data_IF_762981365963
#
_entry.id   IF_762981365963
#
_cell.length_a   1.000
_cell.length_b   1.000
_cell.length_c   1.000
_cell.angle_alpha   90.00
_cell.angle_beta   90.00
_cell.angle_gamma   90.00
#
_symmetry.space_group_name_H-M   'P 1'
#
loop_
_entity.id
_entity.type
_entity.pdbx_description
1 polymer ?
#
# COMPACT_ATOMS: atom_id res chain seq x y z
N UNK A 1 31.70 8.43 38.97
CA UNK A 1 30.46 8.84 39.04
C UNK A 1 29.60 7.90 39.13
N UNK A 2 28.49 8.54 40.70
CA UNK A 2 27.47 7.76 40.90
C UNK A 2 26.36 7.19 39.99
N UNK A 3 24.63 7.47 40.46
CA UNK A 3 23.96 7.69 39.28
C UNK A 3 24.35 9.07 38.48
N UNK A 4 23.20 8.84 37.58
CA UNK A 4 22.86 9.73 36.52
C UNK A 4 22.05 11.18 37.13
N UNK A 5 22.84 11.83 37.49
CA UNK A 5 22.41 13.47 37.85
C UNK A 5 21.32 13.70 37.55
N UNK A 6 20.33 13.99 36.15
CA UNK A 6 19.07 14.28 35.37
C UNK A 6 19.08 13.25 34.68
N UNK A 7 17.36 12.73 35.41
CA UNK A 7 17.08 12.07 34.62
C UNK A 7 16.34 12.71 32.98
N UNK A 8 16.64 11.98 31.98
CA UNK A 8 16.13 12.22 30.63
C UNK A 8 15.52 10.68 29.91
N UNK A 9 14.65 10.36 29.29
CA UNK A 9 14.29 9.23 28.58
C UNK A 9 14.99 8.76 27.57
N UNK A 10 14.78 7.27 27.27
CA UNK A 10 15.85 6.81 26.44
C UNK A 10 15.60 6.92 25.31
N UNK A 11 16.55 7.35 24.50
CA UNK A 11 16.97 7.42 23.07
C UNK A 11 16.59 5.97 22.16
N UNK A 12 15.00 6.10 21.52
CA UNK A 12 14.64 5.25 20.74
C UNK A 12 14.00 3.86 21.35
N UNK A 13 13.15 2.87 20.55
CA UNK A 13 11.98 2.05 21.39
C UNK A 13 12.82 1.01 21.01
N UNK A 14 12.75 0.15 21.79
CA UNK A 14 12.96 -1.18 21.87
C UNK A 14 12.38 -2.20 21.25
N UNK A 15 10.62 -2.25 21.15
CA UNK A 15 9.77 -3.20 20.86
C UNK A 15 10.39 -3.21 19.11
N UNK A 16 10.90 -2.30 18.62
CA UNK A 16 11.37 -2.50 17.24
C UNK A 16 12.67 -2.99 17.02
N UNK A 17 13.64 -3.53 17.75
CA UNK A 17 14.87 -4.34 17.42
C UNK A 17 14.01 -5.77 16.89
N UNK A 18 15.21 -6.47 15.97
CA UNK A 18 16.45 -6.09 15.60
C UNK A 18 16.25 -4.80 14.28
N UNK A 19 16.77 -3.41 14.36
CA UNK A 19 17.11 -2.63 13.65
C UNK A 19 17.68 -3.43 12.60
N UNK A 20 17.56 -4.13 11.43
CA UNK A 20 18.24 -4.38 10.43
C UNK A 20 17.04 -4.22 9.38
N UNK A 21 17.80 -4.70 8.27
CA UNK A 21 17.12 -4.59 6.78
C UNK A 21 15.69 -5.61 6.74
N UNK A 22 14.81 -5.72 6.15
CA UNK A 22 13.26 -6.10 5.98
C UNK A 22 13.92 -7.26 4.73
N UNK A 23 13.78 -9.23 5.74
CA UNK A 23 13.85 -9.76 4.16
C UNK A 23 12.72 -9.54 2.99
N UNK A 24 11.92 -9.54 3.19
CA UNK A 24 10.63 -9.18 2.45
C UNK A 24 10.61 -8.17 1.85
N UNK A 25 10.43 -7.48 0.68
CA UNK A 25 9.54 -6.17 -0.15
C UNK A 25 8.67 -6.07 0.36
N UNK A 26 7.77 -6.98 0.37
CA UNK A 26 6.28 -6.44 1.03
C UNK A 26 6.12 -6.63 2.24
N UNK A 27 5.37 -5.98 2.57
CA UNK A 27 4.98 -5.92 3.81
C UNK A 27 3.86 -7.03 4.78
N UNK A 28 4.65 -8.11 5.07
CA UNK A 28 4.28 -9.04 4.97
C UNK A 28 3.30 -8.62 6.65
N UNK A 29 1.74 -9.15 6.13
CA UNK A 29 0.79 -8.97 7.47
C UNK A 29 1.09 -10.34 8.60
N UNK A 30 1.08 -10.30 9.86
CA UNK A 30 1.35 -11.16 10.38
C UNK A 30 0.19 -11.26 11.77
N UNK A 31 -0.66 -10.85 11.50
CA UNK A 31 -2.02 -10.45 12.15
C UNK A 31 -2.90 -10.33 11.43
N UNK A 32 -4.20 -11.02 11.39
CA UNK A 32 -5.41 -10.79 10.48
C UNK A 32 -6.64 -10.63 11.54
N UNK A 33 -7.37 -9.45 10.96
CA UNK A 33 -8.86 -9.18 12.20
C UNK A 33 -9.48 -10.50 12.27
N UNK A 34 -9.87 -10.51 13.71
CA UNK A 34 -10.28 -11.76 14.08
C UNK A 34 -11.36 -11.75 13.31
N UNK A 35 -11.90 -13.43 13.43
CA UNK A 35 -12.76 -13.62 12.15
C UNK A 35 -14.10 -13.66 13.01
N UNK A 36 -15.16 -13.31 12.31
CA UNK A 36 -16.59 -13.52 13.10
C UNK A 36 -17.87 -13.92 11.52
N UNK A 37 -17.79 -15.18 12.10
CA UNK A 37 -19.11 -15.77 11.06
C UNK A 37 -20.43 -15.47 11.07
N UNK A 38 -20.74 -14.58 11.86
CA UNK A 38 -21.91 -13.89 11.65
C UNK A 38 -22.29 -12.90 10.67
N UNK A 39 -21.07 -12.32 10.25
CA UNK A 39 -20.48 -11.08 8.75
C UNK A 39 -20.55 -11.89 7.43
N UNK A 40 -20.79 -11.46 6.51
CA UNK A 40 -21.15 -11.61 5.46
C UNK A 40 -19.32 -12.16 5.01
N UNK A 41 -18.93 -13.23 4.48
CA UNK A 41 -17.72 -13.09 3.73
C UNK A 41 -16.85 -12.69 3.20
N UNK A 42 -15.65 -11.62 3.14
CA UNK A 42 -15.22 -10.52 2.94
C UNK A 42 -13.33 -10.79 2.81
N UNK A 43 -13.04 -10.22 2.28
CA UNK A 43 -11.26 -10.14 2.23
C UNK A 43 -10.77 -8.75 3.36
N UNK A 44 -9.77 -9.41 4.04
CA UNK A 44 -9.21 -8.76 4.90
C UNK A 44 -8.41 -7.79 4.78
N UNK A 45 -7.73 -7.78 3.32
CA UNK A 45 -6.85 -6.81 2.79
C UNK A 45 -6.56 -6.94 1.51
N UNK A 46 -5.45 -5.47 0.89
CA UNK A 46 -5.77 -5.50 -0.03
C UNK A 46 -3.81 -5.09 -0.45
N UNK A 47 -3.74 -5.06 -1.79
CA UNK A 47 -2.23 -4.95 -1.94
C UNK A 47 -2.43 -3.43 -3.11
N UNK A 48 -1.57 -2.05 -2.57
CA UNK A 48 -1.52 -1.04 -3.32
C UNK A 48 -0.24 -0.58 -3.83
N UNK A 49 0.10 0.30 -4.43
CA UNK A 49 1.18 1.03 -4.93
C UNK A 49 1.38 2.59 -4.30
N UNK A 50 2.15 2.60 -3.47
CA UNK A 50 2.62 4.49 -3.04
C UNK A 50 2.45 5.12 -4.45
N UNK A 51 1.77 5.81 -4.65
CA UNK A 51 2.51 7.07 -6.02
C UNK A 51 2.50 8.40 -5.82
N UNK A 52 2.07 8.76 -4.42
CA UNK A 52 2.57 10.16 -3.96
C UNK A 52 1.69 10.75 -2.96
N UNK A 53 2.30 12.11 -2.57
CA UNK A 53 1.34 12.58 -1.65
C UNK A 53 0.58 14.10 -2.39
N UNK A 54 -0.48 14.76 -1.94
CA UNK A 54 -1.30 16.10 -1.84
C UNK A 54 -1.45 16.62 -0.53
N UNK A 55 -2.63 17.48 -0.79
CA UNK A 55 -2.66 18.19 0.34
C UNK A 55 -4.69 18.33 -0.17
N UNK A 56 -5.36 18.13 1.01
CA UNK A 56 -6.42 18.26 0.43
C UNK A 56 -7.83 19.54 1.47
N UNK A 57 -8.53 20.17 1.48
CA UNK A 57 -9.54 20.96 2.17
C UNK A 57 -10.81 20.31 2.29
N UNK A 58 -10.80 20.35 3.59
CA UNK A 58 -12.56 19.92 4.05
C UNK A 58 -12.89 20.63 5.58
N UNK A 59 -14.05 20.57 5.85
CA UNK A 59 -14.36 21.37 7.01
C UNK A 59 -14.15 19.69 8.10
N UNK A 60 -14.57 20.46 9.32
CA UNK A 60 -13.76 19.72 10.55
C UNK A 60 -15.43 19.92 11.42
N UNK A 61 -16.33 18.73 11.27
CA UNK A 61 -17.35 18.25 12.17
C UNK A 61 -17.14 17.55 13.30
N UNK A 62 -15.66 18.25 14.07
CA UNK A 62 -16.05 17.63 15.65
C UNK A 62 -16.17 18.92 16.50
N UNK A 63 -17.49 18.51 17.36
CA UNK A 63 -17.63 19.43 18.58
C UNK A 63 -16.59 19.46 19.34
N UNK A 64 -16.33 20.59 20.13
CA UNK A 64 -15.75 21.20 20.69
C UNK A 64 -14.20 21.50 20.29
N UNK A 65 -14.17 21.49 19.15
CA UNK A 65 -12.71 22.04 18.78
C UNK A 65 -12.64 23.51 18.15
N UNK A 66 -11.67 24.09 18.37
CA UNK A 66 -11.61 25.48 18.22
C UNK A 66 -11.55 25.38 16.00
N UNK A 67 -11.11 24.81 15.53
CA UNK A 67 -11.47 24.16 14.69
C UNK A 67 -12.82 23.62 14.04
N UNK A 68 -13.99 23.78 14.92
CA UNK A 68 -15.12 22.74 14.35
C UNK A 68 -15.46 24.07 13.14
N UNK A 69 -15.89 23.36 12.47
CA UNK A 69 -16.80 24.49 11.49
C UNK A 69 -16.17 25.26 10.58
N UNK A 70 -14.47 24.45 10.87
CA UNK A 70 -13.53 25.85 9.69
C UNK A 70 -12.95 24.50 8.63
N UNK A 71 -12.23 25.34 7.43
CA UNK A 71 -11.72 24.54 6.65
C UNK A 71 -10.22 24.19 7.19
N UNK A 72 -9.67 23.04 7.05
CA UNK A 72 -8.48 22.70 7.47
C UNK A 72 -7.48 22.03 6.25
N UNK A 73 -6.33 22.23 5.82
CA UNK A 73 -5.57 22.03 4.89
C UNK A 73 -4.96 20.54 5.62
N UNK A 74 -5.56 19.63 4.91
CA UNK A 74 -4.49 18.21 5.81
C UNK A 74 -4.16 17.19 4.36
N UNK A 75 -2.42 17.13 4.76
CA UNK A 75 -2.03 15.99 3.81
C UNK A 75 -2.58 15.06 3.63
N UNK A 76 -2.37 13.88 2.36
CA UNK A 76 -2.57 12.93 1.72
C UNK A 76 -1.74 12.29 1.24
N UNK A 77 -1.93 10.77 1.17
CA UNK A 77 -1.23 9.58 0.55
C UNK A 77 -1.87 9.52 -0.74
N UNK A 78 -1.83 9.15 -1.94
CA UNK A 78 -2.20 8.70 -2.70
C UNK A 78 -1.62 6.97 -3.10
N UNK A 79 -2.72 5.89 -2.96
CA UNK A 79 -1.86 5.05 -3.27
C UNK A 79 -2.92 3.90 -4.23
N UNK A 80 -2.33 3.49 -5.50
CA UNK A 80 -2.98 3.23 -6.42
C UNK A 80 -3.14 1.69 -6.45
N UNK A 81 -4.10 1.26 -6.83
CA UNK A 81 -5.30 -0.34 -6.22
C UNK A 81 -5.66 -0.40 -7.88
N UNK A 82 -4.81 -0.75 -8.35
CA UNK A 82 -5.55 -1.89 -9.39
C UNK A 82 -5.96 -3.10 -8.78
N UNK A 83 -7.09 -3.52 -9.82
CA UNK A 83 -7.90 -5.21 -9.09
C UNK A 83 -6.59 -5.47 -8.88
N UNK A 84 -7.26 -6.57 -7.76
CA UNK A 84 -6.31 -8.08 -7.51
C UNK A 84 -6.79 -9.40 -7.99
N UNK A 85 -6.06 -10.09 -8.75
CA UNK A 85 -6.48 -11.47 -9.44
C UNK A 85 -6.38 -12.54 -8.40
N UNK A 86 -7.54 -13.25 -7.78
CA UNK A 86 -7.28 -14.18 -7.16
C UNK A 86 -6.87 -15.66 -7.99
N UNK A 87 -6.17 -16.36 -7.18
CA UNK A 87 -5.57 -17.27 -7.72
C UNK A 87 -5.36 -18.50 -7.34
N UNK A 88 -5.73 -19.17 -6.25
CA UNK A 88 -5.98 -20.10 -5.43
C UNK A 88 -6.30 -19.92 -3.99
N UNK A 89 -6.11 -20.43 -2.92
CA UNK A 89 -6.73 -20.87 -2.05
C UNK A 89 -5.97 -21.87 -0.75
N UNK A 90 -5.70 -21.76 0.25
CA UNK A 90 -4.85 -21.99 1.29
C UNK A 90 -5.88 -22.21 2.53
N UNK A 91 -5.44 -23.48 2.66
CA UNK A 91 -6.56 -23.85 3.98
C UNK A 91 -5.15 -23.65 5.07
N UNK A 92 -5.84 -23.66 6.01
CA UNK A 92 -5.15 -23.76 7.57
C UNK A 92 -5.90 -24.60 8.73
N UNK A 93 -5.54 -25.73 9.02
CA UNK A 93 -6.14 -26.69 10.49
C UNK A 93 -5.33 -25.64 11.47
N UNK A 94 -5.77 -25.98 12.77
CA UNK A 94 -5.28 -25.50 13.90
C UNK A 94 -4.65 -26.73 14.33
N UNK A 95 -3.54 -26.66 14.93
CA UNK A 95 -2.58 -27.79 15.48
C UNK A 95 -2.23 -27.12 16.90
N UNK A 96 -1.73 -27.82 17.84
CA UNK A 96 -1.06 -27.81 19.21
C UNK A 96 -0.29 -26.63 19.25
N UNK A 97 0.49 -26.77 18.32
CA UNK A 97 1.79 -25.51 17.32
C UNK A 97 1.60 -24.36 16.98
N UNK A 98 0.28 -24.45 16.52
CA UNK A 98 -0.72 -23.23 16.04
C UNK A 98 -1.24 -23.78 14.86
N UNK A 99 -1.48 -22.85 13.85
CA UNK A 99 -1.90 -22.76 12.24
C UNK A 99 -0.64 -23.71 11.41
N UNK A 100 -1.24 -24.48 10.83
CA UNK A 100 0.09 -25.00 9.86
C UNK A 100 -1.14 -25.01 8.49
N UNK A 101 -0.23 -24.73 7.24
CA UNK A 101 -0.81 -24.90 6.35
C UNK A 101 -1.31 -26.38 6.07
N UNK A 102 -2.47 -26.70 5.46
CA UNK A 102 -3.10 -28.10 5.29
C UNK A 102 -2.77 -28.69 3.56
N UNK A 103 -3.67 -27.70 2.84
CA UNK A 103 -3.49 -27.96 1.47
C UNK A 103 -3.76 -26.33 0.54
N UNK A 104 -3.16 -26.40 -0.54
CA UNK A 104 -3.22 -25.48 -1.48
C UNK A 104 -3.73 -25.65 -2.88
N UNK A 105 -5.01 -25.38 -3.17
CA UNK A 105 -5.53 -24.95 -4.45
C UNK A 105 -4.88 -24.34 -5.63
N UNK A 106 -4.51 -24.02 -6.43
CA UNK A 106 -4.56 -23.16 -7.39
C UNK A 106 -5.52 -23.35 -8.39
N UNK A 107 -5.93 -22.09 -9.33
CA UNK A 107 -6.77 -21.78 -9.90
C UNK A 107 -6.04 -22.59 -11.50
N UNK A 108 -6.69 -22.38 -12.77
CA UNK A 108 -6.48 -23.38 -13.67
C UNK A 108 -5.38 -22.45 -14.63
N UNK A 109 -6.05 -20.96 -14.83
CA UNK A 109 -5.68 -19.97 -15.73
C UNK A 109 -4.24 -19.02 -14.92
N UNK A 110 -3.42 -19.21 -14.31
CA UNK A 110 -2.79 -18.12 -14.03
C UNK A 110 -1.69 -17.67 -15.12
N UNK A 111 -2.06 -16.19 -14.60
CA UNK A 111 -1.34 -15.20 -15.51
C UNK A 111 0.07 -15.06 -15.78
N UNK A 112 0.67 -14.85 -16.95
CA UNK A 112 2.18 -14.63 -17.13
C UNK A 112 2.78 -13.78 -15.82
N UNK A 113 2.08 -12.62 -15.18
CA UNK A 113 2.72 -11.96 -14.16
C UNK A 113 2.78 -12.30 -13.13
N UNK A 114 2.13 -13.24 -12.84
CA UNK A 114 2.00 -14.35 -11.57
C UNK A 114 3.40 -15.57 -11.93
N UNK A 115 2.97 -15.77 -13.12
CA UNK A 115 4.25 -16.82 -13.32
C UNK A 115 5.76 -16.43 -12.86
N UNK A 116 5.83 -15.44 -13.81
CA UNK A 116 7.21 -14.71 -13.34
C UNK A 116 7.66 -14.27 -11.96
N UNK A 117 6.37 -14.53 -10.96
CA UNK A 117 7.08 -14.79 -9.46
C UNK A 117 7.43 -16.05 -8.99
N UNK A 118 7.42 -17.04 -9.40
CA UNK A 118 8.11 -18.19 -9.06
C UNK A 118 9.49 -18.50 -10.22
N UNK A 119 9.48 -17.30 -11.24
CA UNK A 119 10.66 -17.58 -11.67
C UNK A 119 11.62 -16.48 -10.87
N UNK A 120 13.48 -16.42 -11.02
CA UNK A 120 14.15 -15.70 -10.97
C UNK A 120 14.62 -15.30 -12.12
N UNK A 121 14.37 -16.01 -13.03
CA UNK A 121 14.74 -15.12 -14.32
C UNK A 121 13.72 -15.54 -15.59
N UNK A 122 13.35 -15.28 -15.70
CA UNK A 122 11.92 -15.51 -16.65
C UNK A 122 12.41 -15.57 -17.97
N UNK A 123 13.70 -14.93 -18.81
CA UNK A 123 13.69 -14.73 -20.34
C UNK A 123 14.52 -15.55 -20.76
N UNK A 124 15.65 -16.39 -19.46
CA UNK A 124 15.72 -18.11 -19.46
C UNK A 124 14.92 -19.17 -19.18
N UNK A 125 13.85 -18.86 -18.84
CA UNK A 125 13.35 -20.19 -18.55
C UNK A 125 12.12 -20.31 -19.89
N UNK A 126 11.85 -21.90 -19.18
CA UNK A 126 10.97 -22.73 -20.53
C UNK A 126 9.50 -22.15 -20.02
N UNK A 127 9.56 -21.89 -19.21
CA UNK A 127 8.14 -20.52 -18.45
C UNK A 127 6.65 -22.16 -18.21
N UNK A 128 7.07 -23.40 -17.73
CA UNK A 128 6.97 -24.30 -17.50
C UNK A 128 5.81 -24.24 -16.11
N UNK A 129 5.72 -23.39 -15.00
CA UNK A 129 5.19 -23.36 -13.88
C UNK A 129 3.64 -23.56 -14.22
N UNK A 130 3.11 -24.43 -13.17
CA UNK A 130 1.63 -24.78 -13.71
C UNK A 130 0.99 -25.86 -14.68
N UNK A 131 1.82 -25.92 -15.69
CA UNK A 131 1.42 -26.17 -17.05
C UNK A 131 0.63 -27.66 -16.29
N UNK A 132 1.14 -28.73 -16.32
CA UNK A 132 0.79 -30.11 -15.02
C UNK A 132 -0.39 -29.73 -14.67
N UNK A 133 -0.39 -28.97 -13.60
CA UNK A 133 -1.42 -28.30 -12.91
C UNK A 133 -2.72 -27.86 -13.58
N UNK A 134 -2.64 -27.13 -14.85
CA UNK A 134 -3.44 -26.80 -15.11
C UNK A 134 -4.24 -28.14 -15.55
N UNK A 135 -3.62 -28.83 -16.36
CA UNK A 135 -3.99 -29.79 -16.75
C UNK A 135 -4.99 -31.02 -15.90
N UNK A 136 -4.82 -30.97 -14.59
CA UNK A 136 -5.66 -31.41 -13.95
C UNK A 136 -6.90 -31.03 -13.68
N UNK A 137 -7.14 -29.38 -14.07
CA UNK A 137 -8.08 -29.24 -14.38
C UNK A 137 -9.21 -29.40 -14.91
N UNK A 138 -8.43 -29.58 -15.95
CA UNK A 138 -9.49 -30.45 -17.14
C UNK A 138 -9.46 -32.16 -17.15
N UNK A 139 -8.46 -32.49 -16.68
CA UNK A 139 -8.36 -34.31 -16.46
C UNK A 139 -9.55 -35.14 -15.75
N UNK A 140 -10.72 -35.75 -16.13
CA UNK A 140 -11.51 -36.46 -15.28
C UNK A 140 -10.98 -36.43 -13.80
N UNK A 141 -10.31 -37.56 -14.01
CA UNK A 141 -9.55 -37.70 -12.17
C UNK A 141 -8.81 -37.04 -11.42
N UNK A 142 -8.48 -35.44 -12.34
CA UNK A 142 -7.69 -34.09 -11.58
C UNK A 142 -9.07 -33.36 -11.27
N UNK A 143 -10.11 -33.23 -12.14
CA UNK A 143 -11.63 -32.68 -11.05
C UNK A 143 -11.81 -33.25 -9.98
N UNK A 144 -11.71 -34.77 -10.14
CA UNK A 144 -12.47 -35.96 -9.01
C UNK A 144 -11.07 -35.49 -7.71
N UNK A 145 -9.89 -35.22 -8.09
CA UNK A 145 -9.08 -35.33 -6.72
C UNK A 145 -8.98 -33.51 -6.28
N UNK A 146 -9.97 -32.34 -7.06
CA UNK A 146 -9.87 -30.99 -6.63
C UNK A 146 -11.49 -31.03 -5.96
N UNK A 147 -12.06 -31.40 -6.30
CA UNK A 147 -13.44 -31.60 -5.40
C UNK A 147 -13.53 -32.39 -4.09
N UNK A 148 -12.23 -33.55 -3.66
CA UNK A 148 -11.82 -34.17 -2.70
C UNK A 148 -11.43 -32.93 -1.57
N UNK A 149 -10.36 -32.17 -2.69
CA UNK A 149 -9.25 -31.34 -1.86
C UNK A 149 -10.09 -30.16 -1.34
N UNK A 150 -10.92 -29.43 -2.23
CA UNK A 150 -12.35 -28.14 -1.66
C UNK A 150 -12.90 -29.09 -0.24
N UNK A 151 -13.00 -30.58 -0.13
CA UNK A 151 -14.49 -30.92 0.70
C UNK A 151 -13.35 -31.09 1.87
N UNK A 152 -12.13 -31.32 1.52
CA UNK A 152 -10.99 -31.56 2.81
C UNK A 152 -11.18 -30.26 3.21
N UNK A 153 -10.70 -29.22 2.65
CA UNK A 153 -10.61 -27.71 2.97
C UNK A 153 -11.88 -27.14 3.85
N UNK A 154 -13.33 -27.46 3.63
CA UNK A 154 -14.26 -27.07 4.12
C UNK A 154 -14.30 -28.29 5.24
N UNK A 155 -13.93 -29.64 5.47
CA UNK A 155 -13.73 -30.98 6.98
C UNK A 155 -12.81 -30.24 8.00
N UNK A 156 -11.87 -30.01 7.33
CA UNK A 156 -10.68 -29.61 8.01
C UNK A 156 -9.51 -28.71 8.59
N UNK A 157 -10.25 -27.60 7.95
CA UNK A 157 -9.75 -26.20 7.93
C UNK A 157 -10.05 -25.42 9.24
N UNK A 158 -9.85 -24.53 9.90
CA UNK A 158 -10.30 -23.51 10.52
C UNK A 158 -10.13 -22.46 9.96
N UNK A 159 -8.88 -21.93 8.83
CA UNK A 159 -9.16 -20.79 8.57
C UNK A 159 -9.24 -20.87 6.87
N UNK A 160 -9.44 -20.21 6.29
CA UNK A 160 -9.65 -20.35 4.83
C UNK A 160 -8.43 -18.72 4.28
N UNK A 161 -7.71 -18.92 3.88
CA UNK A 161 -7.36 -17.87 2.99
C UNK A 161 -6.60 -17.93 1.41
N UNK A 162 -7.32 -16.51 0.71
CA UNK A 162 -6.98 -16.56 -0.52
C UNK A 162 -5.78 -16.38 -0.94
N UNK A 163 -5.09 -16.59 -2.52
CA UNK A 163 -3.74 -16.48 -2.98
C UNK A 163 -3.87 -15.06 -3.45
N UNK A 164 -3.99 -13.69 -3.41
CA UNK A 164 -4.31 -12.80 -4.50
C UNK A 164 -3.07 -12.46 -5.50
N UNK A 165 -2.74 -12.04 -6.57
CA UNK A 165 -1.43 -11.35 -6.83
C UNK A 165 -2.73 -9.45 -7.10
N UNK A 166 -1.50 -8.74 -7.48
CA UNK A 166 -1.72 -7.42 -8.06
C UNK A 166 -1.64 -7.73 -9.59
N UNK A 167 -2.03 -6.77 -10.63
CA UNK A 167 -2.31 -6.83 -11.82
C UNK A 167 -0.86 -5.53 -11.92
N UNK A 168 0.32 -5.79 -12.66
CA UNK A 168 1.44 -5.02 -12.57
C UNK A 168 1.56 -4.09 -14.20
N UNK A 169 0.93 -4.85 -15.24
CA UNK A 169 0.76 -4.43 -16.38
C UNK A 169 -0.37 -2.65 -16.79
N UNK A 170 -1.04 -2.76 -15.46
CA UNK A 170 -2.05 -1.75 -14.96
C UNK A 170 -0.99 -0.55 -14.59
N UNK A 171 0.33 -0.88 -14.24
CA UNK A 171 0.78 0.49 -13.48
C UNK A 171 1.86 0.89 -14.01
N UNK A 172 2.15 2.22 -14.55
CA UNK A 172 3.13 2.93 -15.01
C UNK A 172 4.97 2.16 -14.31
N UNK A 173 5.18 1.19 -14.00
CA UNK A 173 6.07 0.93 -13.39
C UNK A 173 6.88 -0.40 -14.37
N UNK A 174 8.14 0.08 -14.75
CA UNK A 174 9.43 -0.92 -15.06
C UNK A 174 8.92 -2.89 -14.85
N UNK A 175 8.24 -2.87 -13.43
CA UNK A 175 8.47 -4.22 -12.73
C UNK A 175 7.08 -4.77 -13.75
N UNK A 176 7.34 -5.89 -14.19
CA UNK A 176 6.33 -7.16 -14.50
C UNK A 176 5.98 -7.78 -13.79
N UNK A 177 6.86 -8.20 -12.63
CA UNK A 177 6.57 -9.40 -12.09
C UNK A 177 5.58 -8.95 -10.64
N UNK A 178 4.03 -9.54 -10.68
CA UNK A 178 3.58 -9.44 -9.90
C UNK A 178 3.81 -9.83 -8.60
N UNK A 179 3.59 -9.24 -7.54
CA UNK A 179 3.05 -8.80 -6.09
C UNK A 179 2.18 -10.47 -5.72
N UNK A 180 2.51 -11.15 -4.98
CA UNK A 180 1.63 -12.31 -4.56
C UNK A 180 1.17 -12.01 -3.12
N UNK A 181 0.30 -12.04 -2.32
CA UNK A 181 0.10 -12.63 -0.54
C UNK A 181 -1.23 -13.25 -0.67
N UNK A 182 -1.34 -14.04 0.45
CA UNK A 182 -2.71 -14.33 1.22
C UNK A 182 -2.85 -13.59 1.78
N UNK A 183 -4.23 -13.41 1.21
CA UNK A 183 -5.30 -12.46 2.00
C UNK A 183 -6.20 -13.85 3.28
N UNK A 184 -6.66 -13.32 4.14
CA UNK A 184 -7.46 -14.29 5.04
C UNK A 184 -8.91 -13.50 4.75
N UNK A 185 -9.96 -14.60 4.32
CA UNK A 185 -11.37 -14.44 4.79
C UNK A 185 -11.75 -14.65 5.68
N UNK A 186 -12.51 -13.60 5.88
CA UNK A 186 -13.43 -13.59 7.24
C UNK A 186 -14.90 -13.79 6.97
N UNK A 187 -15.92 -13.77 7.92
CA UNK A 187 -17.38 -13.81 8.10
C UNK A 187 -17.74 -15.11 7.38
N UNK A 188 -19.27 -15.91 7.89
CA UNK A 188 -19.75 -17.29 7.20
C UNK A 188 -19.05 -17.99 8.07
N UNK A 189 -19.39 -19.60 7.57
CA UNK A 189 -18.56 -20.72 7.94
C UNK A 189 -17.71 -20.93 7.05
N UNK A 190 -17.26 -22.15 7.29
CA UNK A 190 -15.69 -22.79 6.79
C UNK A 190 -16.23 -22.93 4.97
N UNK A 191 -17.46 -23.95 5.27
CA UNK A 191 -17.74 -24.02 3.86
C UNK A 191 -18.29 -22.52 3.15
N UNK A 192 -18.96 -21.65 3.14
CA UNK A 192 -18.79 -20.39 2.89
C UNK A 192 -17.93 -19.53 2.55
N UNK A 193 -16.97 -19.73 3.26
CA UNK A 193 -15.57 -18.97 2.89
C UNK A 193 -14.97 -19.71 1.65
N UNK A 194 -14.68 -21.45 1.28
CA UNK A 194 -14.01 -22.30 0.28
C UNK A 194 -14.83 -22.10 -0.80
N UNK A 195 -16.59 -21.92 -0.89
CA UNK A 195 -17.33 -21.88 -2.06
C UNK A 195 -17.01 -20.18 -2.40
N UNK A 196 -17.10 -19.57 -1.75
CA UNK A 196 -16.88 -17.91 -2.23
C UNK A 196 -15.52 -17.99 -2.45
N UNK A 197 -14.37 -18.55 -2.19
CA UNK A 197 -13.05 -18.65 -2.82
C UNK A 197 -12.92 -19.16 -4.05
N UNK A 198 -13.55 -20.61 -4.43
CA UNK A 198 -13.83 -21.51 -5.70
C UNK A 198 -14.48 -20.10 -6.55
N UNK A 199 -15.68 -19.38 -6.58
CA UNK A 199 -16.45 -18.56 -7.47
C UNK A 199 -15.37 -17.80 -7.68
N UNK A 200 -14.92 -16.92 -6.61
CA UNK A 200 -13.64 -15.95 -7.19
C UNK A 200 -12.41 -16.40 -7.75
N UNK A 201 -12.20 -17.30 -7.92
CA UNK A 201 -11.17 -18.07 -8.48
C UNK A 201 -10.64 -17.36 -10.23
N UNK A 202 -10.10 -16.71 -10.36
CA UNK A 202 -9.35 -16.27 -11.66
C UNK A 202 -10.39 -14.45 -12.11
N UNK A 203 -10.79 -14.35 -10.94
CA UNK A 203 -11.62 -12.95 -10.80
C UNK A 203 -10.73 -11.80 -10.64
N UNK A 204 -11.29 -10.75 -10.75
CA UNK A 204 -10.76 -9.33 -10.46
C UNK A 204 -11.44 -9.30 -9.42
N UNK A 205 -10.69 -8.63 -8.34
CA UNK A 205 -11.63 -7.96 -6.50
C UNK A 205 -10.97 -6.77 -7.28
N UNK A 206 -11.89 -5.98 -6.93
CA UNK A 206 -11.46 -4.21 -6.93
C UNK A 206 -11.41 -3.67 -5.56
N UNK A 207 -10.71 -2.99 -5.12
CA UNK A 207 -10.36 -2.32 -3.58
C UNK A 207 -11.98 -1.92 -3.07
N UNK A 208 -12.82 -1.51 -3.81
CA UNK A 208 -13.99 -1.12 -2.63
C UNK A 208 -15.18 -2.10 -2.93
N UNK A 209 -14.64 -3.66 -3.42
CA UNK A 209 -15.25 -4.58 -2.66
C UNK A 209 -14.58 -4.98 -1.12
N UNK A 210 -12.80 -4.47 -0.85
CA UNK A 210 -12.59 -5.10 0.14
C UNK A 210 -12.60 -3.69 1.44
N UNK A 211 -12.64 -2.39 0.86
CA UNK A 211 -13.09 -1.43 2.02
C UNK A 211 -13.61 -0.67 1.49
N UNK A 212 -14.14 0.23 2.46
CA UNK A 212 -15.34 1.19 2.54
C UNK A 212 -14.84 2.55 2.85
N UNK A 213 -15.43 3.87 2.12
CA UNK A 213 -15.48 5.17 2.48
C UNK A 213 -15.34 5.20 3.86
N UNK A 214 -14.67 6.20 4.30
CA UNK A 214 -14.27 6.74 5.56
C UNK A 214 -13.79 5.26 6.45
N UNK A 215 -13.53 4.32 6.15
CA UNK A 215 -12.92 3.61 7.11
C UNK A 215 -12.09 3.61 7.72
N UNK A 216 -10.97 3.02 8.84
CA UNK A 216 -9.94 3.61 9.26
C UNK A 216 -9.27 1.83 9.50
N UNK A 217 -8.22 2.23 8.09
CA UNK A 217 -7.40 0.95 7.87
C UNK A 217 -5.96 1.25 8.57
N UNK A 218 -5.11 -0.25 8.37
CA UNK A 218 -3.69 -0.56 8.67
C UNK A 218 -3.08 -0.86 6.95
N UNK A 219 -2.17 0.10 7.37
CA UNK A 219 -0.76 0.38 6.21
C UNK A 219 0.36 -0.32 6.45
N UNK A 220 0.96 -1.57 5.89
CA UNK A 220 1.91 -2.51 6.35
C UNK A 220 2.92 -2.35 5.17
N UNK A 221 4.16 -1.97 5.57
CA UNK A 221 5.31 -2.16 4.40
C UNK A 221 6.87 -1.81 4.91
N UNK A 222 7.42 -1.76 4.21
CA UNK A 222 8.53 -1.36 4.13
C UNK A 222 8.89 -0.12 4.02
N UNK A 223 9.78 0.56 5.33
CA UNK A 223 10.55 1.70 5.35
C UNK A 223 11.38 2.11 4.13
N UNK A 224 11.30 3.30 3.93
CA UNK A 224 12.31 3.98 2.61
C UNK A 224 13.99 3.77 3.31
N UNK A 225 14.47 3.05 2.67
CA UNK A 225 16.30 2.88 3.52
C UNK A 225 16.76 4.16 2.83
N UNK A 226 17.80 4.14 3.95
CA UNK A 226 18.82 5.15 4.48
C UNK A 226 20.33 4.61 4.42
N UNK A 227 20.35 3.08 4.32
CA UNK A 227 21.84 2.57 4.54
C UNK A 227 22.26 2.54 6.22
N UNK A 228 23.59 2.42 6.20
CA UNK A 228 24.39 2.51 7.27
C UNK A 228 24.57 3.61 8.38
N UNK A 229 23.90 4.45 8.95
CA UNK A 229 23.99 5.39 9.70
C UNK A 229 24.13 5.33 10.99
N UNK A 230 24.83 6.30 11.64
CA UNK A 230 25.58 6.78 12.91
C UNK A 230 24.70 6.76 14.03
N UNK A 231 24.77 6.98 15.04
CA UNK A 231 24.00 7.08 16.21
C UNK A 231 23.30 7.84 16.01
N UNK A 232 23.72 9.24 16.03
CA UNK A 232 22.90 10.69 15.60
C UNK A 232 21.88 10.92 14.66
N UNK A 233 21.82 10.02 13.87
CA UNK A 233 21.16 10.20 12.90
C UNK A 233 19.98 8.70 12.82
N UNK A 234 20.57 7.22 13.22
CA UNK A 234 19.26 6.06 13.45
C UNK A 234 19.41 6.31 15.03
N UNK A 235 19.05 6.80 16.02
CA UNK A 235 19.10 6.64 17.54
C UNK A 235 18.64 8.46 17.41
N UNK A 236 18.60 9.44 17.42
CA UNK A 236 18.72 10.43 17.64
C UNK A 236 19.19 11.06 19.08
N UNK A 237 20.77 10.71 18.98
CA UNK A 237 21.61 11.34 20.19
C UNK A 237 21.60 12.47 20.22
N UNK A 238 21.57 13.00 21.21
CA UNK A 238 22.37 14.65 21.71
C UNK A 238 23.87 14.19 20.98
N UNK A 239 24.28 15.02 20.02
CA UNK A 239 26.06 15.60 19.78
C UNK A 239 26.69 15.91 20.99
N UNK A 240 28.01 14.92 20.86
CA UNK A 240 28.55 15.90 21.80
C UNK A 240 29.14 17.26 21.60
N UNK A 241 30.00 18.10 22.54
CA UNK A 241 30.43 19.21 22.21
C UNK A 241 31.52 19.20 21.24
N UNK A 242 31.30 20.81 20.50
CA UNK A 242 32.39 21.21 19.40
C UNK A 242 33.87 20.87 19.73
N UNK A 243 34.40 21.00 20.68
CA UNK A 243 35.82 20.76 21.16
C UNK A 243 35.95 19.24 21.43
N UNK A 244 35.08 17.81 21.65
CA UNK A 244 35.42 16.66 21.68
C UNK A 244 36.31 15.91 20.53
N UNK A 245 37.83 15.69 21.31
CA UNK A 245 38.30 14.75 20.18
C UNK A 245 38.04 13.48 20.03
N UNK A 246 38.22 13.08 18.90
CA UNK A 246 37.85 12.02 18.24
C UNK A 246 36.76 11.51 17.99
N UNK A 247 36.12 12.95 17.33
CA UNK A 247 34.76 13.04 17.01
C UNK A 247 33.62 12.82 17.64
N UNK A 248 32.35 14.14 17.54
CA UNK A 248 31.47 14.60 18.37
C UNK A 248 29.93 13.73 17.93
N UNK A 249 30.10 12.93 17.07
CA UNK A 249 29.01 12.09 16.73
C UNK A 249 28.68 10.93 17.14
N UNK A 250 28.65 10.73 18.22
CA UNK A 250 28.95 9.32 19.02
C UNK A 250 28.63 9.45 20.08
N UNK A 251 27.92 8.31 21.02
CA UNK A 251 27.48 7.88 22.23
C UNK A 251 28.92 8.24 23.08
N UNK A 252 28.61 8.87 24.21
CA UNK A 252 30.45 8.99 25.20
C UNK A 252 30.34 7.35 25.55
N UNK A 253 29.42 7.36 26.80
CA UNK A 253 29.39 6.10 27.42
C UNK A 253 28.70 5.01 26.84
N UNK A 254 29.18 3.77 26.90
CA UNK A 254 28.47 3.00 26.02
C UNK A 254 28.66 1.79 27.04
N UNK A 255 28.84 1.96 28.37
CA UNK A 255 28.20 1.14 29.13
C UNK A 255 29.12 1.59 30.23
N UNK A 256 28.56 1.02 31.72
CA UNK A 256 29.47 0.49 33.00
C UNK A 256 30.38 0.17 32.99
N UNK A 257 31.20 -0.28 34.11
CA UNK A 257 32.44 -1.43 33.91
C UNK A 257 31.76 -2.90 34.21
N UNK A 258 31.28 -2.80 35.13
CA UNK A 258 30.21 -3.84 35.68
C UNK A 258 28.68 -3.55 35.10
N UNK A 259 27.41 -4.51 34.40
CA UNK A 259 28.98 -5.76 33.53
C UNK A 259 29.67 -5.41 32.84
N UNK A 260 30.38 -6.54 32.26
CA UNK A 260 31.76 -6.61 31.73
C UNK A 260 31.32 -6.46 29.86
N UNK A 261 30.17 -6.12 29.88
CA UNK A 261 29.56 -6.66 28.19
C UNK A 261 28.74 -5.13 27.55
N UNK A 262 28.80 -4.95 26.14
CA UNK A 262 27.78 -3.73 25.87
C UNK A 262 26.76 -4.27 26.10
N UNK A 263 25.68 -3.76 26.35
CA UNK A 263 24.50 -4.35 26.76
C UNK A 263 23.41 -4.04 24.96
N UNK A 264 22.72 -4.64 24.47
CA UNK A 264 21.97 -4.66 23.29
C UNK A 264 20.99 -3.29 23.25
N UNK A 265 20.47 -2.81 24.57
CA UNK A 265 19.93 -1.37 24.34
C UNK A 265 20.70 -0.20 24.53
N UNK A 266 21.70 -0.28 24.32
CA UNK A 266 22.75 0.97 24.05
C UNK A 266 22.66 1.23 22.15
N UNK A 267 22.09 2.54 21.80
CA UNK A 267 22.45 3.26 20.56
C UNK A 267 24.08 2.75 20.15
N UNK A 268 24.11 1.77 18.98
CA UNK A 268 24.82 1.52 18.36
C UNK A 268 24.49 1.92 16.68
N UNK A 269 25.87 2.46 15.93
CA UNK A 269 25.72 2.84 14.68
C UNK A 269 25.24 1.39 13.66
N UNK A 270 24.53 1.42 12.68
CA UNK A 270 24.03 0.85 12.06
C UNK A 270 22.99 0.44 10.61
N UNK A 271 22.23 -0.14 10.42
CA UNK A 271 21.18 -0.13 9.22
C UNK A 271 20.35 0.81 9.81
N UNK A 272 19.82 1.49 9.12
CA UNK A 272 18.46 2.95 9.20
C UNK A 272 17.58 2.89 8.12
N UNK A 273 16.00 1.93 8.49
CA UNK A 273 15.13 2.11 7.49
C UNK A 273 15.51 0.91 6.55
N UNK A 274 14.87 0.87 5.44
CA UNK A 274 14.36 -0.73 4.90
C UNK A 274 13.56 -1.75 5.94
N UNK A 275 13.07 -1.01 7.26
CA UNK A 275 12.36 -2.28 8.27
C UNK A 275 11.20 -2.29 8.24
N UNK A 276 10.29 -3.33 7.94
CA UNK A 276 8.95 -3.87 8.14
C UNK A 276 8.05 -2.68 9.46
N UNK A 277 7.06 -2.28 8.91
CA UNK A 277 6.75 -1.70 10.41
C UNK A 277 4.95 -1.38 9.53
N UNK A 278 4.04 -1.36 10.40
CA UNK A 278 2.98 -1.19 10.40
C UNK A 278 2.10 -0.13 11.34
N UNK A 279 1.59 0.58 10.13
CA UNK A 279 1.15 2.32 10.75
C UNK A 279 -0.61 2.10 10.52
N UNK A 280 -0.79 2.16 12.05
CA UNK A 280 -2.20 1.48 12.00
C UNK A 280 -3.58 3.11 12.23
N UNK A 281 -4.40 2.78 11.78
CA UNK A 281 -5.57 3.99 12.17
C UNK A 281 -5.62 5.04 11.09
N UNK A 282 -5.18 4.92 9.86
CA UNK A 282 -5.60 5.65 8.73
C UNK A 282 -6.44 5.27 7.80
N UNK A 283 -6.95 6.88 8.17
CA UNK A 283 -8.31 6.96 7.18
C UNK A 283 -8.04 7.12 5.80
N UNK A 284 -9.50 6.36 5.58
CA UNK A 284 -9.52 7.00 4.21
C UNK A 284 -10.28 7.82 4.08
N UNK A 285 -9.80 9.00 2.85
CA UNK A 285 -10.44 10.06 3.15
C UNK A 285 -11.07 10.17 1.44
N UNK A 286 -11.13 9.21 0.31
CA UNK A 286 -11.75 8.86 -0.64
C UNK A 286 -11.36 7.57 -1.64
N UNK A 287 -12.21 6.57 -1.58
CA UNK A 287 -12.05 5.97 -2.66
C UNK A 287 -12.15 6.35 -4.11
N UNK A 288 -11.27 6.86 -4.90
CA UNK A 288 -11.19 7.04 -5.98
C UNK A 288 -11.22 6.34 -7.20
N UNK A 289 -12.22 6.23 -8.03
CA UNK A 289 -12.12 5.57 -9.30
C UNK A 289 -11.37 5.80 -10.07
N UNK A 290 -10.36 4.71 -11.35
CA UNK A 290 -9.62 5.31 -12.37
C UNK A 290 -10.40 5.60 -13.39
N UNK A 291 -9.44 5.92 -14.55
CA UNK A 291 -9.97 6.23 -15.85
C UNK A 291 -10.68 5.25 -16.31
N UNK A 292 -11.91 5.73 -16.54
CA UNK A 292 -13.09 4.79 -16.73
C UNK A 292 -13.71 5.30 -18.14
N UNK A 293 -14.67 4.41 -18.69
CA UNK A 293 -15.59 4.71 -19.80
C UNK A 293 -16.80 4.93 -19.16
N UNK A 294 -17.89 5.69 -19.34
CA UNK A 294 -18.58 5.83 -18.86
C UNK A 294 -19.94 6.61 -20.27
N UNK A 295 -20.92 6.15 -20.78
CA UNK A 295 -21.81 6.60 -21.86
C UNK A 295 -21.06 7.21 -23.28
N UNK A 296 -19.94 5.92 -23.44
CA UNK A 296 -18.90 6.60 -24.31
C UNK A 296 -18.50 7.60 -24.12
N UNK A 297 -17.85 8.23 -23.06
CA UNK A 297 -16.89 9.27 -22.73
C UNK A 297 -15.75 9.04 -21.91
N UNK A 298 -14.65 9.09 -21.79
CA UNK A 298 -13.83 9.10 -20.86
C UNK A 298 -13.79 10.01 -19.87
N UNK A 299 -14.12 9.51 -18.41
CA UNK A 299 -14.32 9.95 -17.03
C UNK A 299 -12.86 9.99 -16.81
N UNK A 300 -12.39 11.58 -16.40
CA UNK A 300 -10.87 11.78 -15.79
C UNK A 300 -10.87 12.71 -14.67
N UNK A 301 -12.33 12.82 -13.96
CA UNK A 301 -12.79 13.70 -13.09
C UNK A 301 -12.41 12.83 -11.51
N UNK A 302 -11.47 12.04 -11.00
CA UNK A 302 -11.54 11.96 -10.01
C UNK A 302 -10.77 12.22 -8.45
N UNK A 303 -10.22 14.17 -8.95
CA UNK A 303 -10.26 14.41 -8.18
C UNK A 303 -11.27 16.02 -8.14
N UNK A 304 -12.41 15.88 -8.59
CA UNK A 304 -13.32 16.45 -8.38
C UNK A 304 -14.15 16.23 -7.30
N UNK A 305 -15.01 17.38 -6.98
CA UNK A 305 -15.60 17.53 -5.74
C UNK A 305 -16.63 18.14 -5.82
N UNK A 306 -17.73 18.27 -4.28
CA UNK A 306 -19.43 18.64 -4.61
C UNK A 306 -18.97 20.01 -5.03
N UNK A 307 -18.01 21.11 -4.43
CA UNK A 307 -17.26 22.11 -4.23
C UNK A 307 -16.82 22.86 -4.99
N UNK A 308 -15.87 21.39 -5.97
CA UNK A 308 -15.14 22.27 -7.36
C UNK A 308 -15.63 21.54 -8.52
N UNK A 309 -16.16 22.68 -9.14
CA UNK A 309 -16.78 22.20 -10.66
C UNK A 309 -15.74 21.90 -12.04
N UNK A 310 -14.31 21.87 -10.91
CA UNK A 310 -12.93 21.72 -12.34
C UNK A 310 -12.82 19.98 -12.38
N UNK A 311 -13.15 19.80 -13.66
CA UNK A 311 -13.25 18.27 -14.13
C UNK A 311 -11.65 17.56 -14.21
N UNK A 312 -10.87 17.36 -13.11
CA UNK A 312 -9.75 17.66 -12.77
C UNK A 312 -9.07 16.12 -12.14
N UNK A 313 -8.41 15.37 -12.37
CA UNK A 313 -7.89 13.80 -12.07
C UNK A 313 -7.10 14.11 -10.66
N UNK A 314 -6.54 12.81 -10.40
CA UNK A 314 -5.82 13.03 -9.46
C UNK A 314 -4.48 13.41 -9.45
N UNK A 315 -4.45 13.25 -10.55
CA UNK A 315 -2.77 12.96 -11.25
C UNK A 315 -2.67 14.87 -11.28
N UNK A 316 -1.39 15.05 -10.60
CA UNK A 316 -1.18 16.72 -10.43
C UNK A 316 -0.56 17.04 -11.65
N UNK A 317 -0.49 18.08 -12.57
CA UNK A 317 0.28 18.57 -13.86
C UNK A 317 1.43 17.97 -13.86
N UNK A 318 1.91 17.41 -14.65
CA UNK A 318 2.99 17.23 -14.90
C UNK A 318 3.11 15.01 -14.37
N UNK A 319 2.15 14.84 -14.06
CA UNK A 319 2.15 13.47 -13.24
C UNK A 319 2.75 13.29 -12.03
N UNK A 320 2.43 12.13 -10.86
CA UNK A 320 3.24 12.43 -9.93
C UNK A 320 4.78 12.02 -9.90
N UNK A 321 5.45 13.19 -9.19
CA UNK A 321 6.75 12.74 -9.55
C UNK A 321 7.97 11.23 -8.90
N UNK A 322 8.10 10.89 -9.82
CA UNK A 322 9.18 9.62 -10.10
C UNK A 322 8.30 8.42 -9.65
N UNK A 323 6.79 9.10 -10.23
CA UNK A 323 6.18 7.36 -9.75
C UNK A 323 5.15 7.32 -11.74
N UNK A 324 4.75 8.57 -12.06
CA UNK A 324 3.74 8.90 -13.14
C UNK A 324 2.19 9.16 -13.09
N UNK A 325 1.87 8.75 -14.10
CA UNK A 325 0.11 8.71 -13.96
C UNK A 325 -0.79 7.42 -13.24
N UNK A 326 -1.52 7.88 -12.40
CA UNK A 326 -2.70 7.15 -11.62
C UNK A 326 -3.86 7.31 -12.46
N UNK A 327 -3.70 5.81 -13.17
CA UNK A 327 -5.03 5.89 -14.06
C UNK A 327 -6.05 4.37 -13.67
N UNK A 328 -5.66 3.68 -12.67
CA UNK A 328 -6.53 2.95 -12.05
C UNK A 328 -7.17 3.45 -10.75
N UNK A 329 -8.16 2.53 -10.34
CA UNK A 329 -8.88 2.77 -8.70
C UNK A 329 -7.31 3.20 -7.82
N UNK A 330 -7.55 3.91 -6.75
CA UNK A 330 -6.92 4.39 -5.56
C UNK A 330 -7.75 4.88 -4.61
N UNK A 331 -6.86 4.44 -3.41
CA UNK A 331 -7.06 5.26 -1.92
C UNK A 331 -6.41 6.11 -1.76
N UNK A 332 -7.37 7.33 -1.37
CA UNK A 332 -6.56 8.72 -1.06
C UNK A 332 -6.49 8.31 1.43
N UNK A 333 -5.37 8.36 1.63
CA UNK A 333 -5.32 8.06 2.89
C UNK A 333 -4.03 9.47 3.58
N UNK A 334 -5.59 9.94 4.81
CA UNK A 334 -4.84 10.44 5.92
C UNK A 334 -3.70 10.88 5.98
N UNK A 335 -2.58 11.98 6.01
CA UNK A 335 -1.51 11.82 6.01
C UNK A 335 -0.35 10.93 5.56
N UNK A 336 0.65 10.94 5.85
CA UNK A 336 1.90 9.93 4.70
C UNK A 336 2.01 8.42 5.41
N UNK A 337 2.66 7.79 4.72
CA UNK A 337 2.72 6.15 4.99
C UNK A 337 4.14 5.77 4.63
N UNK A 338 4.48 4.77 5.51
CA UNK A 338 5.37 4.18 5.17
C UNK A 338 6.22 4.00 3.77
N UNK A 339 6.87 4.01 3.26
CA UNK A 339 7.79 3.42 1.62
C UNK A 339 8.32 4.71 0.79
N UNK A 340 9.11 4.50 0.07
CA UNK A 340 9.61 5.42 -1.18
C UNK A 340 8.10 5.88 -2.23
N UNK A 341 8.06 6.49 -3.03
CA UNK A 341 7.12 5.80 -4.06
C UNK A 341 7.37 5.01 -4.90
N UNK A 342 6.11 4.40 -6.10
CA UNK A 342 6.41 3.08 -6.59
C UNK A 342 6.33 1.91 -5.59
N UNK A 343 6.46 2.22 -3.73
CA UNK A 343 6.40 1.06 -3.39
C UNK A 343 5.07 -0.10 -3.24
N UNK A 344 5.26 -0.75 -3.39
CA UNK A 344 3.99 -1.72 -2.76
C UNK A 344 3.79 -2.01 -0.70
N UNK A 345 2.23 -1.67 -0.97
CA UNK A 345 1.91 -1.35 0.00
C UNK A 345 0.73 -2.78 0.31
N UNK A 346 0.77 -3.63 1.77
CA UNK A 346 -0.06 -3.80 2.03
C UNK A 346 -1.71 -3.34 2.92
N UNK A 347 -2.59 -2.89 2.48
CA UNK A 347 -3.48 -2.47 2.91
C UNK A 347 -4.65 -3.80 3.82
N UNK A 348 -4.44 -3.34 5.01
CA UNK A 348 -5.36 -4.62 5.77
C UNK A 348 -6.47 -3.67 6.70
N UNK A 349 -7.93 -4.03 6.63
CA UNK A 349 -8.56 -4.06 8.19
C UNK A 349 -8.12 -3.88 9.23
N UNK A 350 -8.77 -2.71 10.14
CA UNK A 350 -8.57 -2.79 11.40
C UNK A 350 -8.57 -3.53 12.43
N UNK A 351 -7.59 -3.83 13.43
CA UNK A 351 -7.41 -5.09 14.22
C UNK A 351 -8.52 -5.08 15.59
N UNK A 352 -8.65 -2.96 15.38
CA UNK A 352 -9.48 -2.33 16.34
C UNK A 352 -10.76 -2.00 16.18
N UNK A 353 -11.71 -2.30 17.04
CA UNK A 353 -13.01 -2.09 17.32
C UNK A 353 -12.58 -0.03 17.48
N UNK A 354 -13.18 0.46 16.48
CA UNK A 354 -13.17 2.06 16.60
C UNK A 354 -14.41 2.09 17.30
N UNK A 355 -14.61 2.93 18.11
CA UNK A 355 -15.72 3.92 19.02
C UNK A 355 -15.66 5.54 19.03
N UNK A 356 -14.08 6.01 18.52
CA UNK A 356 -14.18 7.24 19.07
C UNK A 356 -15.13 8.25 17.66
N UNK A 357 -14.97 9.58 17.98
CA UNK A 357 -16.17 10.11 17.22
C UNK A 357 -14.96 10.53 15.89
N UNK A 358 -13.55 10.84 15.86
CA UNK A 358 -12.59 10.71 14.89
C UNK A 358 -12.72 9.78 14.29
N UNK A 359 -12.81 8.46 14.32
CA UNK A 359 -13.17 7.25 13.26
C UNK A 359 -14.33 7.40 12.99
N UNK A 360 -15.09 7.54 13.44
CA UNK A 360 -17.01 7.75 12.37
C UNK A 360 -16.92 9.05 11.81
N UNK A 361 -16.28 9.46 11.62
CA UNK A 361 -16.06 11.02 11.20
C UNK A 361 -16.34 11.04 9.62
N UNK A 362 -17.40 10.97 9.45
CA UNK A 362 -17.40 11.31 7.68
C UNK A 362 -16.49 12.71 6.93
N UNK A 363 -16.36 11.89 5.87
CA UNK A 363 -15.22 12.96 5.00
C UNK A 363 -15.63 13.36 4.11
N UNK A 364 -16.08 14.74 3.94
CA UNK A 364 -16.45 15.24 2.58
C UNK A 364 -15.12 16.35 2.42
N UNK A 365 -14.62 16.19 0.90
CA UNK A 365 -13.97 16.72 0.48
C UNK A 365 -14.36 17.75 -0.41
N UNK A 366 -13.53 19.21 0.28
CA UNK A 366 -13.89 20.53 -0.52
C UNK A 366 -12.90 21.02 -1.87
N UNK A 367 -12.07 20.38 -1.61
CA UNK A 367 -10.75 20.32 -2.38
C UNK A 367 -9.76 19.28 -2.51
N UNK A 368 -9.15 19.71 -4.00
CA UNK A 368 -7.67 18.62 -3.87
C UNK A 368 -7.04 19.34 -4.55
N UNK A 369 -5.78 19.60 -4.22
CA UNK A 369 -4.63 20.29 -4.54
C UNK A 369 -4.04 18.89 -6.03
N UNK A 370 -3.84 19.53 -7.09
CA UNK A 370 -3.30 19.00 -8.06
C UNK A 370 -2.63 19.96 -8.72
N UNK A 371 -2.00 20.86 -8.08
CA UNK A 371 -0.69 22.04 -8.65
C UNK A 371 0.38 20.63 -9.30
N UNK A 372 1.08 21.47 -9.76
CA UNK A 372 2.52 20.46 -10.57
C UNK A 372 3.43 20.42 -9.01
N UNK A 373 3.63 19.57 -8.65
CA UNK A 373 4.82 18.97 -7.24
C UNK A 373 6.17 18.87 -8.08
N UNK A 374 6.46 19.03 -9.07
CA UNK A 374 7.92 19.15 -9.10
C UNK A 374 8.04 20.41 -9.12
N UNK A 375 8.36 21.56 -8.39
CA UNK A 375 8.61 22.54 -8.22
C UNK A 375 7.73 23.41 -7.69
N UNK A 376 7.16 24.50 -7.63
CA UNK A 376 6.14 25.19 -7.05
C UNK A 376 4.85 25.40 -8.10
N UNK A 377 4.10 24.74 -8.29
CA UNK A 377 2.73 24.94 -8.84
C UNK A 377 1.98 25.92 -8.30
N UNK A 378 1.60 26.50 -9.11
CA UNK A 378 0.68 27.70 -9.17
C UNK A 378 -0.88 27.38 -9.75
N UNK A 379 -1.18 26.72 -10.74
CA UNK A 379 -2.25 26.37 -11.27
C UNK A 379 -2.68 24.69 -11.03
N UNK A 380 -4.03 24.49 -10.98
CA UNK A 380 -4.52 23.25 -10.78
C UNK A 380 -4.54 22.24 -12.09
N UNK A 381 -5.50 23.07 -13.11
CA UNK A 381 -4.86 22.71 -14.74
C UNK A 381 -4.39 23.01 -15.63
N UNK A 382 -4.13 22.23 -16.28
CA UNK A 382 -3.24 22.63 -17.94
C UNK A 382 -4.24 23.67 -18.46
N UNK A 383 -5.68 24.04 -18.72
CA UNK A 383 -6.83 24.57 -19.15
C UNK A 383 -6.32 26.15 -18.50
N UNK A 384 -6.78 26.16 -17.09
CA UNK A 384 -6.26 27.16 -16.09
C UNK A 384 -5.07 27.74 -16.73
N UNK A 385 -3.72 26.72 -16.28
CA UNK A 385 -2.67 27.77 -16.81
C UNK A 385 -2.87 28.27 -18.28
N UNK A 386 -3.29 27.97 -19.51
CA UNK A 386 -3.62 28.20 -20.61
C UNK A 386 -4.32 29.41 -20.62
N UNK A 387 -5.56 30.04 -19.98
CA UNK A 387 -6.01 30.58 -19.88
C UNK A 387 -5.44 31.76 -19.07
N UNK A 388 -4.51 31.84 -17.65
CA UNK A 388 -3.83 32.80 -17.20
C UNK A 388 -2.81 33.51 -18.38
N UNK A 389 -2.04 32.10 -19.00
CA UNK A 389 -1.22 32.51 -19.59
C UNK A 389 -1.06 33.16 -20.76
N UNK A 390 -1.98 33.07 -22.05
CA UNK A 390 -2.31 33.56 -22.63
C UNK A 390 -2.15 32.69 -24.12
N UNK A 391 -1.73 33.00 -25.11
CA UNK A 391 -0.89 32.11 -26.54
C UNK A 391 0.66 32.89 -26.07
N UNK A 392 0.99 31.40 -26.06
CA UNK A 392 2.83 31.74 -25.96
C UNK A 392 3.09 31.43 -27.46
N UNK A 393 4.80 32.23 -27.75
CA UNK A 393 5.24 32.04 -28.77
C UNK A 393 5.35 30.18 -29.57
N UNK A 394 5.28 28.92 -28.67
CA UNK A 394 5.28 27.68 -29.18
C UNK A 394 4.28 27.54 -29.88
N UNK A 395 3.20 28.02 -28.92
CA UNK A 395 1.55 27.86 -29.35
C UNK A 395 1.29 28.52 -30.99
N UNK A 396 1.33 30.11 -30.92
CA UNK A 396 1.68 30.30 -32.67
C UNK A 396 2.24 29.54 -33.61
N UNK A 397 3.55 29.35 -33.08
CA UNK A 397 4.40 28.40 -34.30
C UNK A 397 3.96 26.86 -34.35
N UNK A 398 2.92 26.33 -33.56
CA UNK A 398 2.09 24.72 -34.34
C UNK A 398 0.91 25.18 -35.04
N UNK A 399 0.05 26.68 -35.09
CA UNK A 399 -0.53 27.19 -35.97
C UNK A 399 -0.15 27.49 -37.08
N UNK A 400 1.10 27.64 -37.19
CA UNK A 400 2.21 28.39 -38.75
C UNK A 400 2.55 27.04 -39.46
N UNK A 401 2.58 25.71 -39.07
CA UNK A 401 3.30 24.66 -40.01
C UNK A 401 2.07 24.09 -40.17
N UNK A 402 1.65 23.97 -41.41
CA UNK A 402 1.39 24.06 -43.04
C UNK A 402 1.30 24.54 -44.36
N UNK A 403 2.69 24.37 -45.28
CA UNK A 403 2.65 25.11 -46.32
C UNK A 403 2.85 23.46 -47.22
N UNK A 404 1.52 23.25 -48.20
CA UNK A 404 0.87 22.21 -48.79
C UNK A 404 2.53 21.97 -49.42
N UNK A 405 2.37 20.68 -49.54
CA UNK A 405 3.78 20.20 -50.91
C UNK A 405 2.92 20.42 -52.02
N UNK A 406 3.45 21.53 -52.62
CA UNK A 406 2.83 21.56 -54.02
C UNK A 406 3.51 20.74 -54.93
N UNK A 407 2.91 19.57 -55.35
CA UNK A 407 3.50 18.21 -56.56
C UNK A 407 3.97 19.37 -58.08
N UNK A 408 4.92 18.96 -58.29
CA UNK A 408 5.24 19.36 -59.85
C UNK A 408 6.25 18.03 -60.37
#
# INVERSE_FOLDING_TARGET
MSHRKFHAPRHGHMGFLPHKRSKTHIGRVRTWPKDEPSQPVHLTAFLGYKAGMTHTLRDIHRTGLKQAKREEVEAVTIIETPPVIVVGIVGYIQTIRGLRSFKTVFAEHLSDECKRRFYRNWYKCKKKAFTKYSKKWQDETGKKQLDKDFSALKKYCSVIRVIIHSQMRLLPLKQKKAHIIEVQLNGGSISDKVDWAKEHLEQAVPISAVFVQDEMIDVIGVTKGHGFKGVTSRWHVKKLPRKTHKGLRKVACIGAWHPARVAYTIARAGQKGYNHRTEVNKKIYRMGQGVHVQDGKVIRNSASTNYDASQKSINPMGGFPHYGEVNNDFIMLKGCVVGTKKRVLTLRKSLLVHTSRKSHETIELKFIDTASKFGHGRFQTAQEKRAFMGPMKKDALKTLQEPLSEDV
#
